data_IF_307220797675
#
_entry.id   IF_307220797675
#
_cell.length_a   1.000
_cell.length_b   1.000
_cell.length_c   1.000
_cell.angle_alpha   90.00
_cell.angle_beta   90.00
_cell.angle_gamma   90.00
#
_symmetry.space_group_name_H-M   'P 1'
#
loop_
_entity.id
_entity.type
_entity.pdbx_description
1 polymer ?
#
# COMPACT_ATOMS: atom_id res chain seq x y z
N UNK A 1 -12.02 -11.08 3.71
CA UNK A 1 -11.17 -10.54 4.74
C UNK A 1 -10.25 -11.18 5.22
N UNK A 2 -8.75 -10.67 5.77
CA UNK A 2 -8.07 -11.73 6.48
C UNK A 2 -8.88 -12.12 7.95
N UNK A 3 -9.47 -11.61 8.34
CA UNK A 3 -10.92 -11.85 9.46
C UNK A 3 -11.43 -13.34 9.33
N UNK A 4 -12.38 -13.70 7.32
CA UNK A 4 -12.45 -14.48 7.13
C UNK A 4 -11.75 -15.62 6.83
N UNK A 5 -10.15 -15.54 6.94
CA UNK A 5 -8.95 -16.57 6.87
C UNK A 5 -8.88 -16.81 8.52
N UNK A 6 -9.16 -16.41 9.53
CA UNK A 6 -9.19 -16.65 10.71
C UNK A 6 -7.76 -15.46 10.88
N UNK A 7 -6.90 -14.77 10.66
CA UNK A 7 -6.37 -13.32 10.70
C UNK A 7 -7.13 -12.00 11.46
N UNK A 8 -6.86 -12.69 13.01
CA UNK A 8 -7.22 -11.80 13.66
C UNK A 8 -6.37 -10.56 14.15
N UNK A 9 -4.89 -10.48 13.81
CA UNK A 9 -4.24 -9.73 14.35
C UNK A 9 -3.95 -8.77 13.21
N UNK A 10 -4.88 -7.84 12.83
CA UNK A 10 -4.18 -6.76 11.69
C UNK A 10 -4.29 -5.71 12.55
N UNK A 11 -4.18 -4.51 12.03
CA UNK A 11 -3.60 -2.92 12.47
C UNK A 11 -5.31 -2.26 12.94
N UNK A 12 -6.47 -3.11 12.07
CA UNK A 12 -7.52 -2.22 11.96
C UNK A 12 -8.22 -2.99 13.33
N UNK A 13 -8.01 -3.93 13.44
CA UNK A 13 -8.88 -5.09 14.45
C UNK A 13 -7.79 -4.61 16.43
N UNK A 14 -6.97 -4.14 15.52
CA UNK A 14 -6.05 -4.06 17.20
C UNK A 14 -6.16 -2.74 17.40
N UNK A 15 -6.68 -1.64 16.45
CA UNK A 15 -7.11 -0.18 17.20
C UNK A 15 -8.54 -0.32 17.00
N UNK A 16 -9.29 -1.05 16.64
CA UNK A 16 -10.74 -0.89 17.16
C UNK A 16 -10.68 -1.93 18.70
N UNK A 17 -9.95 -2.73 18.50
CA UNK A 17 -9.84 -3.45 20.42
C UNK A 17 -9.38 -2.52 21.74
N UNK A 18 -8.28 -1.88 21.28
CA UNK A 18 -7.64 -1.03 22.04
C UNK A 18 -8.37 0.33 22.15
N UNK A 19 -9.66 1.02 21.46
CA UNK A 19 -10.33 2.14 21.36
C UNK A 19 -11.73 2.17 21.75
N UNK A 20 -11.99 0.84 21.22
CA UNK A 20 -13.71 0.58 21.08
C UNK A 20 -14.33 1.37 19.75
N UNK A 21 -13.45 2.01 19.23
CA UNK A 21 -13.91 2.10 17.51
C UNK A 21 -14.75 1.23 16.72
N UNK A 22 -15.40 2.02 16.02
CA UNK A 22 -15.68 1.17 14.77
C UNK A 22 -14.77 0.85 13.33
N UNK A 23 -15.16 0.05 12.97
CA UNK A 23 -14.24 -0.41 11.94
C UNK A 23 -14.03 0.46 10.96
N UNK A 24 -14.99 1.20 10.43
CA UNK A 24 -14.79 2.82 9.69
C UNK A 24 -13.82 3.46 10.34
N UNK A 25 -13.77 4.19 11.29
CA UNK A 25 -12.89 5.05 12.38
C UNK A 25 -11.57 4.15 12.42
N UNK A 26 -11.79 2.94 12.38
CA UNK A 26 -10.28 2.35 12.43
C UNK A 26 -9.34 2.86 11.15
N UNK A 27 -10.18 2.48 10.25
CA UNK A 27 -9.68 2.51 9.00
C UNK A 27 -9.36 4.29 8.82
N UNK A 28 -10.15 4.86 9.13
CA UNK A 28 -9.64 6.23 8.55
C UNK A 28 -8.48 6.49 9.39
N UNK A 29 -8.28 6.38 10.87
CA UNK A 29 -7.13 6.59 11.35
C UNK A 29 -6.21 6.03 10.99
N UNK A 30 -5.89 4.69 10.37
CA UNK A 30 -4.99 4.20 9.48
C UNK A 30 -4.63 4.69 8.33
N UNK A 31 -5.59 5.03 7.69
CA UNK A 31 -5.12 6.03 6.10
C UNK A 31 -4.59 6.94 6.72
N UNK A 32 -5.00 8.41 7.69
CA UNK A 32 -4.13 8.64 8.18
C UNK A 32 -2.66 8.92 8.63
N UNK A 33 -2.31 7.84 9.30
CA UNK A 33 -0.81 7.47 9.48
C UNK A 33 -0.50 7.11 8.37
N UNK A 34 -0.85 6.37 7.22
CA UNK A 34 -0.29 6.11 5.98
C UNK A 34 0.05 7.53 5.27
N UNK A 35 -1.14 8.22 5.35
CA UNK A 35 -0.66 10.02 4.48
C UNK A 35 0.30 10.63 5.37
N UNK A 36 -0.01 10.74 6.27
CA UNK A 36 1.65 11.17 7.06
C UNK A 36 2.95 10.61 7.28
N UNK A 37 2.72 9.51 6.59
CA UNK A 37 4.01 8.77 6.32
C UNK A 37 4.60 8.95 5.05
N UNK A 38 3.43 9.15 3.53
CA UNK A 38 3.81 9.87 2.79
C UNK A 38 4.74 11.17 2.58
N UNK A 39 3.96 11.83 3.94
CA UNK A 39 4.28 13.43 3.63
C UNK A 39 5.72 13.14 4.36
N UNK A 40 6.02 13.01 5.09
CA UNK A 40 7.70 12.81 5.53
C UNK A 40 8.37 12.32 4.72
N UNK A 41 8.01 10.89 3.52
CA UNK A 41 8.57 10.35 2.94
C UNK A 41 9.10 11.92 1.57
N UNK A 42 8.20 12.39 1.10
CA UNK A 42 8.25 13.30 0.41
C UNK A 42 9.20 14.25 0.26
N UNK A 43 8.61 14.79 1.81
CA UNK A 43 9.87 15.99 2.78
C UNK A 43 11.42 15.24 2.61
N UNK A 44 11.76 14.06 2.91
CA UNK A 44 12.70 12.81 2.67
C UNK A 44 13.55 13.54 0.95
N UNK A 45 12.80 13.34 0.27
CA UNK A 45 13.42 13.68 -0.51
C UNK A 45 13.62 15.23 -1.15
N UNK A 46 13.04 15.91 -0.84
CA UNK A 46 13.50 17.36 -1.21
C UNK A 46 14.39 17.34 -0.02
N UNK A 47 14.43 17.54 1.12
CA UNK A 47 15.38 17.68 2.21
C UNK A 47 16.85 17.03 1.43
N UNK A 48 16.84 16.00 1.24
CA UNK A 48 18.19 14.89 1.15
C UNK A 48 17.83 13.84 2.06
N UNK A 49 18.69 13.35 1.86
CA UNK A 49 18.71 11.94 3.22
C UNK A 49 20.49 11.82 3.31
N UNK A 50 20.68 11.14 4.71
CA UNK A 50 22.22 10.47 4.80
C UNK A 50 22.24 9.09 3.86
N UNK A 51 21.02 8.60 3.26
CA UNK A 51 21.14 7.26 2.43
C UNK A 51 21.79 7.49 1.16
N UNK A 52 22.60 6.36 0.36
CA UNK A 52 22.43 6.65 -0.83
C UNK A 52 21.26 6.66 -1.80
N UNK A 53 21.55 7.62 -2.75
CA UNK A 53 20.16 7.71 -3.90
C UNK A 53 19.62 6.12 -4.29
N UNK A 54 20.58 5.14 -4.41
CA UNK A 54 19.79 4.19 -5.42
C UNK A 54 18.64 3.32 -3.86
N UNK A 55 19.10 3.44 -2.20
CA UNK A 55 18.27 3.30 -1.45
C UNK A 55 16.87 3.82 -1.47
N UNK A 56 17.00 5.03 -1.25
CA UNK A 56 15.51 6.07 -1.16
C UNK A 56 15.14 5.66 -2.59
N UNK A 57 15.90 5.69 -3.40
CA UNK A 57 14.50 5.19 -4.37
C UNK A 57 13.87 4.11 -4.64
N UNK A 58 14.51 3.15 -3.88
CA UNK A 58 13.83 1.71 -3.31
C UNK A 58 12.74 1.92 -2.27
N UNK A 59 13.57 2.30 -1.42
CA UNK A 59 12.12 2.41 -0.66
C UNK A 59 10.93 3.19 -0.62
N UNK A 60 11.16 4.06 -1.58
CA UNK A 60 10.17 5.11 -1.75
C UNK A 60 9.16 3.95 -3.05
N UNK A 61 9.80 3.43 -4.08
CA UNK A 61 9.14 2.59 -5.08
C UNK A 61 8.60 1.90 -4.14
N UNK A 62 9.03 0.80 -3.64
CA UNK A 62 8.72 -0.36 -2.60
C UNK A 62 7.07 0.18 -1.74
N UNK A 63 7.20 1.47 -1.27
CA UNK A 63 5.93 2.46 -0.65
C UNK A 63 4.86 2.38 -2.14
N UNK A 64 5.45 3.03 -3.14
CA UNK A 64 5.01 2.98 -4.30
C UNK A 64 3.94 1.89 -5.07
N UNK A 65 4.32 0.47 -4.81
CA UNK A 65 4.35 -0.65 -5.42
C UNK A 65 3.50 -1.00 -4.46
N UNK A 66 3.00 -1.17 -3.07
CA UNK A 66 2.28 -1.45 -1.78
C UNK A 66 0.97 -0.77 -2.49
N UNK A 67 0.97 0.93 -2.51
CA UNK A 67 -0.12 2.03 -2.28
C UNK A 67 -0.93 1.27 -3.84
N UNK A 68 0.01 0.86 -4.76
CA UNK A 68 -0.84 0.65 -6.21
C UNK A 68 -1.27 -0.62 -5.98
N UNK A 69 -0.85 -1.96 -5.36
CA UNK A 69 -1.23 -2.95 -5.16
C UNK A 69 -2.77 -2.98 -4.28
N UNK A 70 -2.72 -2.20 -3.08
CA UNK A 70 -3.80 -2.36 -2.27
C UNK A 70 -4.73 -1.30 -2.53
N UNK A 71 -4.78 -0.05 -2.87
CA UNK A 71 -5.86 1.30 -3.09
C UNK A 71 -6.99 0.83 -3.54
N UNK A 72 -6.64 -0.68 -4.18
CA UNK A 72 -8.98 -0.63 -4.13
C UNK A 72 -9.19 -2.23 -4.04
N UNK A 73 -8.24 -2.70 -3.01
CA UNK A 73 -8.88 -3.81 -2.25
C UNK A 73 -7.37 -4.80 -2.64
N UNK A 74 -7.36 -6.37 -2.06
CA UNK A 74 -6.38 -7.09 -2.26
C UNK A 74 -5.80 -7.71 -3.48
N UNK A 75 -4.88 -6.87 -4.09
CA UNK A 75 -4.74 -7.01 -5.54
C UNK A 75 -3.47 -8.23 -5.29
N UNK A 76 -3.08 -8.52 -4.22
CA UNK A 76 -2.15 -10.03 -3.97
C UNK A 76 -2.49 -10.68 -3.80
N UNK A 77 -3.16 -11.09 -2.78
CA UNK A 77 -3.86 -12.00 -2.28
C UNK A 77 -4.89 -12.28 -2.56
N UNK A 78 -5.69 -11.80 -3.30
CA UNK A 78 -7.19 -12.21 -3.92
C UNK A 78 -7.21 -11.16 -5.11
N UNK A 79 -6.48 -11.44 -6.32
CA UNK A 79 -6.62 -10.49 -7.61
C UNK A 79 -7.71 -10.76 -8.03
N UNK A 80 -8.51 -9.35 -8.34
CA UNK A 80 -9.75 -8.95 -9.37
C UNK A 80 -9.03 -9.44 -10.98
N UNK A 81 -10.09 -9.25 -11.37
CA UNK A 81 -9.84 -8.75 -12.86
C UNK A 81 -8.80 -7.94 -13.80
N UNK A 82 -9.24 -6.81 -12.58
CA UNK A 82 -8.64 -5.03 -13.05
C UNK A 82 -7.03 -5.82 -12.65
N UNK A 83 -7.08 -6.43 -11.39
CA UNK A 83 -5.66 -6.21 -10.88
C UNK A 83 -4.52 -7.35 -12.02
N UNK A 84 -5.31 -8.72 -12.86
CA UNK A 84 -4.68 -9.23 -13.27
C UNK A 84 -3.92 -8.60 -14.70
N UNK A 85 -5.05 -7.71 -15.26
CA UNK A 85 -5.05 -7.33 -16.75
C UNK A 85 -3.71 -6.23 -16.73
N UNK A 86 -3.94 -5.61 -15.63
CA UNK A 86 -2.77 -4.49 -15.19
C UNK A 86 -1.24 -5.00 -15.55
N UNK A 87 -0.84 -6.68 -14.90
CA UNK A 87 -0.08 -7.50 -14.75
C UNK A 87 0.48 -7.69 -16.49
N UNK A 88 -1.02 -8.23 -16.80
CA UNK A 88 -0.72 -8.66 -18.33
C UNK A 88 -0.55 -7.52 -19.20
N UNK A 89 -1.11 -6.54 -19.08
CA UNK A 89 -0.57 -5.44 -19.88
C UNK A 89 0.66 -4.34 -19.65
N UNK A 90 1.49 -4.68 -18.49
CA UNK A 90 2.60 -3.93 -18.48
C UNK A 90 3.58 -5.14 -18.09
N UNK A 91 3.50 -6.52 -17.96
CA UNK A 91 4.63 -6.90 -17.89
C UNK A 91 4.30 -8.09 -18.92
N UNK A 92 3.51 -8.56 -19.63
CA UNK A 92 3.12 -9.85 -20.48
C UNK A 92 3.13 -9.60 -21.67
N UNK A 93 2.46 -8.38 -21.89
CA UNK A 93 2.09 -8.20 -23.48
C UNK A 93 3.12 -6.78 -24.13
N UNK A 94 4.03 -6.91 -24.83
CA UNK A 94 4.68 -6.02 -25.44
C UNK A 94 4.24 -4.94 -26.00
N UNK A 95 4.60 -3.58 -25.75
CA UNK A 95 3.71 -2.98 -26.51
C UNK A 95 4.35 -2.82 -28.17
N UNK A 96 2.95 -3.18 -28.97
CA UNK A 96 3.41 -2.84 -30.42
C UNK A 96 3.72 -1.44 -30.72
N UNK A 97 4.57 -1.59 -31.72
CA UNK A 97 5.27 -0.60 -32.42
C UNK A 97 5.23 -0.62 -34.00
N UNK A 98 4.15 -0.97 -34.02
CA UNK A 98 3.72 -0.98 -35.64
C UNK A 98 3.20 0.30 -36.40
#
# INVERSE_FOLDING_TARGET
>A
DELETGESANSITCYMKETGCSEAMARQHINGLIDESWKRMNKCQIDGSPFGKHLVETAINLARISHCTYQHGDAHGRPDSKSKNRVVSLIIEPISIM
#
